data_IF_641172184601
#
_entry.id   IF_641172184601
#
_cell.length_a   1.000
_cell.length_b   1.000
_cell.length_c   1.000
_cell.angle_alpha   90.00
_cell.angle_beta   90.00
_cell.angle_gamma   90.00
#
_symmetry.space_group_name_H-M   'P 1'
#
loop_
_entity.id
_entity.type
_entity.pdbx_description
1 polymer ?
#
# COMPACT_ATOMS: atom_id res chain seq x y z
N UNK A 1 12.09 24.90 9.08
CA UNK A 1 12.65 25.00 7.30
C UNK A 1 14.03 24.89 7.59
N UNK A 2 14.74 23.39 6.94
CA UNK A 2 16.30 23.27 6.34
C UNK A 2 16.20 24.02 5.08
N UNK A 3 17.50 24.50 5.56
CA UNK A 3 18.51 24.51 3.83
C UNK A 3 18.81 23.20 3.59
N UNK A 4 18.88 23.10 2.44
CA UNK A 4 19.77 22.19 1.56
C UNK A 4 21.09 21.83 1.79
N UNK A 5 20.73 21.26 2.93
CA UNK A 5 22.03 20.57 3.65
C UNK A 5 21.72 19.19 3.80
N UNK A 6 23.49 18.67 3.78
CA UNK A 6 23.02 16.94 4.58
C UNK A 6 22.74 17.26 5.80
N UNK A 7 21.40 17.39 6.66
CA UNK A 7 21.10 18.02 7.63
C UNK A 7 19.17 16.91 8.06
N UNK A 8 19.14 15.91 8.88
CA UNK A 8 18.09 15.54 8.79
C UNK A 8 17.19 16.80 9.78
N UNK A 9 15.73 16.77 10.05
CA UNK A 9 14.42 17.35 10.69
C UNK A 9 14.64 16.53 12.10
N UNK A 10 14.86 15.63 12.49
CA UNK A 10 14.95 14.52 13.73
C UNK A 10 15.67 13.69 13.32
N UNK A 11 16.86 13.61 14.26
CA UNK A 11 18.03 12.33 14.37
C UNK A 11 17.75 11.48 15.77
N UNK A 12 17.51 10.57 15.62
CA UNK A 12 17.42 9.25 17.20
C UNK A 12 19.24 8.75 17.08
N UNK A 13 19.96 9.18 17.19
CA UNK A 13 21.34 8.72 16.96
C UNK A 13 21.40 6.74 18.13
N UNK A 14 21.30 7.06 19.38
CA UNK A 14 21.74 6.20 20.38
C UNK A 14 20.38 6.01 21.35
N UNK A 15 20.22 4.87 21.74
CA UNK A 15 19.40 4.29 22.73
C UNK A 15 17.95 4.14 22.22
N UNK A 16 16.98 4.38 23.28
CA UNK A 16 15.51 4.16 23.16
C UNK A 16 14.88 5.38 23.59
N UNK A 17 14.49 6.17 22.08
CA UNK A 17 13.60 7.63 21.67
C UNK A 17 12.68 7.33 21.51
N UNK A 18 12.05 8.01 22.01
CA UNK A 18 10.30 8.68 21.36
C UNK A 18 10.22 10.20 21.26
N UNK A 19 9.42 10.49 20.24
CA UNK A 19 9.06 11.70 19.98
C UNK A 19 7.00 11.54 20.14
N UNK A 20 6.66 12.71 21.27
CA UNK A 20 5.33 12.70 20.83
C UNK A 20 5.20 14.02 20.42
N UNK A 21 4.08 14.05 19.96
CA UNK A 21 3.11 15.07 19.42
C UNK A 21 2.34 14.86 19.96
N UNK A 22 1.76 15.77 20.54
CA UNK A 22 0.20 15.18 21.39
C UNK A 22 -0.11 16.70 21.55
N UNK A 23 -2.03 16.78 22.19
CA UNK A 23 -2.27 18.18 22.34
C UNK A 23 -3.17 19.07 21.42
N UNK A 24 -3.00 19.00 20.33
CA UNK A 24 -3.45 19.98 19.51
C UNK A 24 -1.99 20.52 18.68
N UNK A 25 -0.76 19.77 19.01
CA UNK A 25 0.60 20.49 18.76
C UNK A 25 0.37 20.03 16.99
N UNK A 26 1.29 21.27 16.29
CA UNK A 26 1.40 21.09 15.00
C UNK A 26 3.09 20.91 15.09
N UNK A 27 3.66 19.94 14.02
CA UNK A 27 4.93 19.64 14.33
C UNK A 27 5.09 19.55 12.08
N UNK A 28 6.03 20.62 12.16
CA UNK A 28 6.30 20.74 10.67
C UNK A 28 7.39 20.62 10.52
N UNK A 29 7.99 19.86 9.41
CA UNK A 29 9.51 19.21 9.37
C UNK A 29 9.67 19.40 7.70
N UNK A 30 10.08 20.59 7.35
CA UNK A 30 10.40 20.91 5.38
C UNK A 30 11.21 21.15 5.22
N UNK A 31 11.71 20.45 3.73
CA UNK A 31 12.70 20.81 3.10
C UNK A 31 14.24 20.42 3.33
N UNK A 32 14.23 19.70 3.57
CA UNK A 32 15.63 18.69 4.48
C UNK A 32 16.18 18.10 3.28
N UNK A 33 17.28 18.18 3.34
CA UNK A 33 18.18 17.14 2.32
C UNK A 33 18.53 16.16 2.66
N UNK A 34 17.85 15.43 4.08
CA UNK A 34 18.05 14.38 4.37
C UNK A 34 16.61 14.19 4.64
N UNK A 35 16.58 13.29 5.94
CA UNK A 35 15.21 12.53 6.01
C UNK A 35 14.30 13.49 7.11
N UNK A 36 13.54 13.92 6.70
CA UNK A 36 12.54 14.64 8.10
C UNK A 36 12.68 13.56 9.35
N UNK A 37 12.24 12.27 9.67
CA UNK A 37 12.36 11.65 10.90
C UNK A 37 13.67 10.27 10.78
N UNK A 38 14.83 10.69 11.45
CA UNK A 38 15.60 9.17 11.08
C UNK A 38 16.17 8.93 12.09
N UNK A 39 16.69 7.35 12.38
CA UNK A 39 17.39 6.56 13.08
C UNK A 39 18.24 5.94 12.63
N UNK A 40 19.37 6.32 14.15
CA UNK A 40 20.32 5.51 14.05
C UNK A 40 20.51 4.07 13.97
N UNK A 41 21.32 3.14 14.66
CA UNK A 41 21.96 1.65 14.53
C UNK A 41 20.50 1.07 15.50
N UNK A 42 20.01 1.34 16.40
CA UNK A 42 19.72 0.97 17.62
C UNK A 42 17.65 1.13 17.21
N UNK A 43 17.13 0.13 18.05
CA UNK A 43 15.86 -0.41 17.37
C UNK A 43 14.72 -0.61 18.06
N UNK A 44 14.30 0.41 18.99
CA UNK A 44 13.60 0.75 20.17
C UNK A 44 12.63 2.48 20.06
N UNK A 45 12.41 2.83 18.81
CA UNK A 45 12.09 4.16 18.90
C UNK A 45 10.52 4.31 18.19
N UNK A 46 10.17 5.46 18.95
CA UNK A 46 8.53 5.67 19.22
C UNK A 46 8.51 7.01 18.43
N UNK A 47 7.44 7.34 17.60
CA UNK A 47 6.97 7.80 17.26
C UNK A 47 5.71 8.06 17.74
N UNK A 48 4.87 9.03 18.32
CA UNK A 48 3.46 8.93 19.03
C UNK A 48 2.91 10.67 18.79
N UNK A 49 2.25 10.28 17.45
CA UNK A 49 0.98 11.55 17.32
C UNK A 49 -0.49 11.06 17.84
N UNK A 50 -0.48 11.99 18.84
CA UNK A 50 -1.95 12.37 19.72
C UNK A 50 -2.51 13.17 19.71
N UNK A 51 -4.08 13.67 19.20
CA UNK A 51 -4.99 14.59 18.65
C UNK A 51 -4.26 15.33 18.41
N UNK A 52 -3.17 15.35 17.00
CA UNK A 52 -2.27 16.36 16.52
C UNK A 52 -2.21 16.23 15.48
N UNK A 53 -1.75 17.35 14.63
CA UNK A 53 -0.69 17.35 13.30
C UNK A 53 0.58 16.94 12.96
N UNK A 54 0.98 16.30 12.20
CA UNK A 54 2.12 16.29 12.10
C UNK A 54 2.44 16.13 10.04
N UNK A 55 3.39 17.28 9.69
CA UNK A 55 3.86 17.58 8.23
C UNK A 55 4.84 17.62 8.19
N UNK A 56 5.38 16.27 7.23
CA UNK A 56 7.01 16.05 6.68
C UNK A 56 6.52 16.07 5.00
N UNK A 57 7.22 17.17 4.35
CA UNK A 57 7.56 17.77 2.86
C UNK A 57 8.94 18.23 2.36
N UNK A 58 8.53 17.97 0.94
CA UNK A 58 9.49 17.79 0.42
C UNK A 58 11.26 17.64 1.29
N UNK A 59 11.26 16.65 1.58
CA UNK A 59 12.44 16.31 2.22
C UNK A 59 13.05 15.13 1.31
N UNK A 60 14.38 14.42 1.78
CA UNK A 60 15.04 13.56 0.70
C UNK A 60 14.24 12.10 1.12
N UNK A 61 13.83 11.94 2.41
CA UNK A 61 12.46 10.90 3.05
C UNK A 61 11.86 11.58 3.70
N UNK A 62 10.30 10.71 4.24
CA UNK A 62 9.77 11.48 5.35
C UNK A 62 10.36 10.66 7.01
N UNK A 63 9.96 9.37 7.07
CA UNK A 63 10.29 8.51 8.55
C UNK A 63 10.67 7.45 7.82
N UNK A 64 12.51 7.43 8.28
CA UNK A 64 13.31 5.99 7.68
C UNK A 64 13.82 5.35 9.07
N UNK A 65 13.52 4.03 8.63
CA UNK A 65 14.46 2.90 10.10
C UNK A 65 13.05 2.44 10.60
N UNK A 66 13.49 1.66 11.61
CA UNK A 66 12.23 1.29 12.44
C UNK A 66 11.91 1.47 13.70
N UNK A 67 10.95 2.46 13.52
CA UNK A 67 10.34 3.10 14.46
C UNK A 67 8.44 2.15 15.07
N UNK A 68 8.05 2.24 15.74
CA UNK A 68 6.57 1.66 15.84
C UNK A 68 6.32 3.52 15.96
N UNK A 69 5.20 3.51 14.70
CA UNK A 69 4.19 4.77 14.61
C UNK A 69 2.86 4.75 15.01
N UNK A 70 2.51 5.38 15.76
CA UNK A 70 1.32 5.53 16.44
C UNK A 70 0.78 7.00 15.96
N UNK A 71 -0.84 6.70 15.26
CA UNK A 71 -1.82 7.95 14.55
C UNK A 71 -3.06 7.87 15.31
N UNK A 72 -3.19 8.42 16.28
CA UNK A 72 -4.43 8.26 17.20
C UNK A 72 -5.12 10.20 16.89
N UNK A 73 -6.40 9.69 16.73
CA UNK A 73 -7.18 11.12 16.58
C UNK A 73 -6.57 12.05 15.52
N UNK A 74 -5.34 11.79 15.18
CA UNK A 74 -4.18 12.87 14.06
C UNK A 74 -4.16 12.90 13.02
N UNK A 75 -3.58 13.53 12.07
CA UNK A 75 -3.24 13.72 10.72
C UNK A 75 -1.55 13.72 10.91
N UNK A 76 -1.53 12.83 10.05
CA UNK A 76 -0.03 12.56 9.26
C UNK A 76 0.48 12.67 7.89
N UNK A 77 1.04 13.18 7.66
CA UNK A 77 1.05 14.11 6.05
C UNK A 77 2.96 13.49 5.78
N UNK A 78 3.01 12.79 4.89
CA UNK A 78 4.34 12.69 4.64
C UNK A 78 4.21 12.47 2.93
N UNK A 79 4.73 13.41 2.73
CA UNK A 79 4.76 14.34 1.12
C UNK A 79 5.97 14.89 0.40
N UNK A 80 5.87 14.94 -1.00
CA UNK A 80 6.60 15.38 -1.93
C UNK A 80 8.35 14.99 -1.63
N UNK A 81 8.15 14.23 -1.19
CA UNK A 81 9.42 13.47 -0.46
C UNK A 81 10.19 13.19 -1.84
N UNK A 82 11.60 12.86 -2.12
CA UNK A 82 12.69 12.37 -3.30
C UNK A 82 12.21 10.92 -3.30
N UNK A 83 12.96 10.42 -2.00
CA UNK A 83 12.99 8.85 -1.62
C UNK A 83 11.53 8.59 -1.23
N UNK A 84 11.47 7.87 -0.02
CA UNK A 84 10.20 7.11 0.39
C UNK A 84 9.28 8.10 1.32
N UNK A 85 8.50 8.15 1.33
CA UNK A 85 7.36 8.51 2.33
C UNK A 85 7.41 7.85 3.92
N UNK A 86 7.71 6.70 3.49
CA UNK A 86 8.65 5.91 5.08
C UNK A 86 9.34 4.52 4.75
N UNK A 87 9.64 4.33 5.07
CA UNK A 87 10.75 3.04 5.10
C UNK A 87 10.82 1.87 6.37
N UNK A 88 10.32 1.10 6.63
CA UNK A 88 10.59 0.29 7.11
C UNK A 88 10.45 -0.07 9.14
N UNK A 89 9.25 0.83 9.34
CA UNK A 89 8.29 1.28 10.42
C UNK A 89 7.42 0.69 10.40
N UNK A 90 7.00 0.04 11.76
CA UNK A 90 5.84 -0.29 11.87
C UNK A 90 4.43 0.75 12.39
N UNK A 91 3.22 0.77 11.64
CA UNK A 91 2.42 1.91 11.91
C UNK A 91 1.31 1.15 12.42
N UNK A 92 0.65 2.04 13.44
CA UNK A 92 -0.58 1.75 14.03
C UNK A 92 -1.48 3.36 14.09
N UNK A 93 -2.68 3.29 13.46
CA UNK A 93 -3.34 4.30 12.63
C UNK A 93 -4.57 4.01 13.14
N UNK A 94 -5.26 4.63 14.01
CA UNK A 94 -6.11 4.50 14.42
C UNK A 94 -7.12 5.73 14.97
N UNK A 95 -8.60 5.52 15.43
CA UNK A 95 -9.27 6.25 15.96
C UNK A 95 -9.75 8.01 15.15
N UNK A 96 -10.29 7.45 14.01
CA UNK A 96 -10.39 8.73 12.76
C UNK A 96 -9.38 9.71 12.39
N UNK A 97 -8.12 8.93 12.69
CA UNK A 97 -7.07 9.31 12.27
C UNK A 97 -7.25 9.70 10.72
N UNK A 98 -6.38 10.46 9.97
CA UNK A 98 -6.03 11.00 8.45
C UNK A 98 -4.59 10.76 8.48
N UNK A 99 -4.26 10.12 7.23
CA UNK A 99 -3.12 9.78 7.08
C UNK A 99 -2.41 9.95 5.62
N UNK A 100 -1.94 11.02 5.03
CA UNK A 100 -1.25 10.61 3.47
C UNK A 100 0.38 10.55 3.51
N UNK A 101 0.56 9.45 2.36
CA UNK A 101 1.62 9.26 2.01
C UNK A 101 1.97 9.46 0.37
N UNK A 102 1.85 10.81 -0.04
CA UNK A 102 1.84 10.92 -1.75
C UNK A 102 2.67 11.96 -2.58
N UNK A 103 2.99 11.63 -3.76
CA UNK A 103 3.73 12.57 -4.24
C UNK A 103 4.80 11.92 -3.77
N UNK A 104 5.51 10.98 -2.81
CA UNK A 104 6.62 10.27 -2.60
C UNK A 104 7.56 9.92 -4.05
N UNK A 105 8.95 9.90 -4.20
CA UNK A 105 9.77 9.51 -5.49
C UNK A 105 10.18 8.17 -5.57
N UNK A 106 9.84 7.67 -4.39
CA UNK A 106 9.55 5.58 -4.77
C UNK A 106 8.75 5.28 -3.68
N UNK A 107 8.65 4.89 -2.30
CA UNK A 107 7.33 4.20 -2.43
C UNK A 107 6.35 5.38 -0.68
N UNK A 108 5.26 5.25 -1.05
CA UNK A 108 4.40 5.83 -0.05
C UNK A 108 4.61 5.38 1.39
N UNK A 109 3.96 4.40 1.08
CA UNK A 109 4.13 3.62 2.78
C UNK A 109 4.70 2.63 2.60
N UNK A 110 5.84 2.40 3.39
CA UNK A 110 6.92 0.91 3.08
C UNK A 110 7.19 0.80 4.81
N UNK A 111 6.35 -0.35 5.32
CA UNK A 111 5.49 -1.01 6.30
C UNK A 111 6.44 -2.27 7.22
N UNK A 112 6.55 -2.64 8.16
CA UNK A 112 7.12 -3.87 8.57
C UNK A 112 5.84 -4.10 8.87
N UNK A 113 5.10 -3.63 9.67
CA UNK A 113 3.49 -4.05 9.75
C UNK A 113 3.24 -3.15 10.18
N UNK A 114 1.49 -3.48 9.64
CA UNK A 114 0.60 -1.78 9.14
C UNK A 114 -1.08 -2.76 10.11
N UNK A 115 -1.13 -1.60 10.91
CA UNK A 115 -2.47 -1.58 11.32
C UNK A 115 -3.28 -0.30 11.00
N UNK A 116 -4.57 -0.31 10.78
CA UNK A 116 -5.47 0.96 9.86
C UNK A 116 -6.84 0.54 10.26
N UNK A 117 -6.84 0.88 11.52
CA UNK A 117 -8.43 1.00 12.49
C UNK A 117 -9.23 1.92 12.26
N UNK A 118 -10.57 2.07 12.00
CA UNK A 118 -11.50 3.59 12.22
C UNK A 118 -10.70 4.76 11.68
N UNK A 119 -9.96 4.79 10.43
CA UNK A 119 -8.96 5.56 10.06
C UNK A 119 -9.21 6.05 8.22
N UNK A 120 -8.68 6.75 7.89
CA UNK A 120 -8.61 7.00 6.37
C UNK A 120 -7.19 7.16 6.35
N UNK A 121 -6.38 6.41 4.91
CA UNK A 121 -5.55 6.25 4.61
C UNK A 121 -5.28 7.06 2.83
N UNK A 122 -4.50 7.34 2.72
CA UNK A 122 -4.33 7.53 1.00
C UNK A 122 -2.64 7.72 0.67
N UNK A 123 -2.37 6.87 -0.47
CA UNK A 123 -0.68 7.08 -0.80
C UNK A 123 -0.84 6.86 -2.55
N UNK A 124 -1.07 8.27 -2.60
CA UNK A 124 -1.12 8.57 -3.91
C UNK A 124 -0.01 8.93 -5.34
N UNK A 125 0.11 9.02 -6.02
CA UNK A 125 1.30 9.45 -7.50
C UNK A 125 2.68 9.16 -6.94
N UNK A 126 3.00 7.96 -5.79
CA UNK A 126 4.47 7.42 -5.89
C UNK A 126 4.90 6.86 -7.08
N UNK A 127 6.10 6.95 -6.76
CA UNK A 127 6.95 6.59 -7.67
C UNK A 127 7.54 4.64 -7.94
N UNK A 128 7.26 4.04 -6.96
CA UNK A 128 7.29 2.68 -7.25
C UNK A 128 5.96 1.63 -6.75
N UNK A 129 5.50 1.55 -5.80
CA UNK A 129 4.51 1.46 -4.84
C UNK A 129 3.47 2.37 -3.94
N UNK A 130 2.08 2.62 -4.08
CA UNK A 130 1.43 2.80 -3.28
C UNK A 130 1.88 2.72 -1.66
N UNK A 131 1.51 1.56 -1.23
CA UNK A 131 1.85 0.01 -0.12
C UNK A 131 2.46 -0.39 -0.55
N UNK A 132 3.82 -0.95 0.66
CA UNK A 132 3.90 -1.80 0.55
C UNK A 132 4.60 -2.64 2.03
N UNK A 133 4.47 -3.37 2.36
CA UNK A 133 4.60 -4.08 4.06
C UNK A 133 5.11 -5.81 3.69
N UNK A 134 6.10 -5.56 5.04
CA UNK A 134 7.06 -7.06 4.90
C UNK A 134 5.96 -8.54 6.13
N UNK A 135 5.08 -7.68 6.84
CA UNK A 135 4.51 -8.57 7.89
C UNK A 135 3.45 -8.62 8.42
N UNK A 136 2.53 -8.63 8.70
CA UNK A 136 0.91 -8.40 9.33
C UNK A 136 0.56 -6.68 9.34
N UNK A 137 -0.72 -7.26 8.43
CA UNK A 137 -1.80 -5.99 7.81
C UNK A 137 -2.80 -6.30 8.37
N UNK A 138 -3.15 -4.93 8.79
CA UNK A 138 -5.28 -4.85 8.64
C UNK A 138 -5.35 -3.71 8.54
N UNK A 139 -7.15 -3.67 7.64
CA UNK A 139 -7.52 -2.32 7.35
C UNK A 139 -8.64 -2.97 7.95
N UNK A 140 -9.44 -2.31 8.84
CA UNK A 140 -10.38 -2.35 9.67
C UNK A 140 -11.20 -0.78 9.85
N UNK A 141 -12.57 -1.17 9.37
CA UNK A 141 -13.36 -0.07 9.70
C UNK A 141 -13.20 1.57 8.73
N UNK A 142 -12.37 1.53 7.72
CA UNK A 142 -11.50 2.27 7.46
C UNK A 142 -11.54 2.36 5.90
N UNK A 143 -11.03 3.57 5.71
CA UNK A 143 -10.98 3.99 4.49
C UNK A 143 -9.95 3.96 3.78
N UNK A 144 -9.34 3.16 2.75
CA UNK A 144 -8.23 3.46 1.95
C UNK A 144 -7.70 3.76 0.56
N UNK A 145 -7.33 4.91 -0.41
CA UNK A 145 -7.03 5.32 -1.50
C UNK A 145 -5.78 5.31 -1.58
N UNK A 146 -5.72 4.51 -2.85
CA UNK A 146 -4.30 4.21 -3.54
C UNK A 146 -4.30 4.67 -5.23
N UNK A 147 -3.72 5.69 -5.81
CA UNK A 147 -4.03 5.92 -7.04
C UNK A 147 -2.67 6.54 -7.57
N UNK A 148 -2.22 6.37 -8.75
CA UNK A 148 -1.49 7.21 -10.06
C UNK A 148 -0.24 6.52 -9.05
N UNK A 149 -0.31 5.23 -8.93
CA UNK A 149 1.73 4.69 -8.35
C UNK A 149 2.34 4.57 -10.11
N UNK A 150 3.44 5.04 -9.91
CA UNK A 150 3.99 4.77 -11.45
C UNK A 150 4.98 3.89 -11.60
N UNK A 151 5.44 3.41 -10.67
CA UNK A 151 5.93 1.57 -10.80
C UNK A 151 7.44 2.20 -11.66
N UNK A 152 8.56 0.98 -11.31
CA UNK A 152 9.38 1.17 -12.57
C UNK A 152 9.80 -0.03 -12.68
N UNK A 153 9.31 -1.08 -12.16
CA UNK A 153 8.92 -2.90 -12.53
C UNK A 153 7.68 -3.09 -12.31
N UNK A 154 7.74 -4.62 -12.75
CA UNK A 154 6.74 -5.59 -13.08
C UNK A 154 6.42 -5.75 -11.43
N UNK A 155 7.63 -6.15 -10.61
CA UNK A 155 7.04 -6.11 -9.25
C UNK A 155 6.12 -5.27 -8.08
N UNK A 156 6.38 -3.67 -8.92
CA UNK A 156 5.77 -2.75 -8.58
C UNK A 156 4.42 -2.83 -8.13
N UNK A 157 3.19 -1.96 -7.80
CA UNK A 157 2.04 -2.15 -7.24
C UNK A 157 0.87 -1.02 -6.72
N UNK A 158 0.15 -1.01 -6.60
CA UNK A 158 -0.56 0.12 -5.71
C UNK A 158 -0.36 -0.41 -4.64
N UNK A 159 -1.08 -1.72 -3.86
CA UNK A 159 -0.70 -2.47 -2.54
C UNK A 159 -0.10 -3.50 -3.24
N UNK A 160 1.25 -4.10 -2.00
CA UNK A 160 2.07 -5.24 -2.69
C UNK A 160 2.49 -5.56 -1.03
N UNK A 161 1.96 -7.07 -1.21
CA UNK A 161 2.06 -7.76 0.14
C UNK A 161 3.51 -8.45 0.00
N UNK A 162 4.99 -7.68 0.59
CA UNK A 162 6.35 -8.57 0.10
C UNK A 162 6.87 -9.69 1.29
N UNK A 163 7.09 -10.43 0.71
CA UNK A 163 7.87 -11.49 1.63
C UNK A 163 6.58 -12.47 1.67
N UNK A 164 7.21 -13.86 1.62
CA UNK A 164 6.30 -15.11 2.11
C UNK A 164 5.27 -15.38 3.59
N UNK A 165 5.37 -14.30 4.37
CA UNK A 165 5.08 -13.99 5.64
C UNK A 165 4.06 -12.64 5.80
N UNK A 166 4.00 -12.02 4.47
CA UNK A 166 3.03 -10.57 4.80
C UNK A 166 2.01 -11.56 4.38
N UNK A 167 0.91 -10.90 5.31
CA UNK A 167 -0.37 -10.90 5.41
C UNK A 167 -1.13 -9.57 5.79
N UNK A 168 -2.71 -9.64 5.03
CA UNK A 168 -3.55 -8.75 4.73
C UNK A 168 -4.61 -9.03 4.92
N UNK A 169 -5.70 -8.47 5.76
CA UNK A 169 -6.90 -8.95 6.62
C UNK A 169 -7.50 -7.60 5.97
N UNK A 170 -8.54 -7.38 5.59
CA UNK A 170 -9.14 -6.16 5.27
C UNK A 170 -11.02 -6.62 5.35
N UNK A 171 -11.55 -5.74 6.57
CA UNK A 171 -12.51 -6.04 7.35
C UNK A 171 -13.46 -5.03 7.14
N UNK A 172 -14.68 -4.84 6.68
CA UNK A 172 -15.58 -3.86 7.20
C UNK A 172 -15.02 -2.60 6.44
N UNK A 173 -14.34 -2.53 5.37
CA UNK A 173 -13.76 -0.98 5.07
C UNK A 173 -13.89 -1.13 3.47
N UNK A 174 -13.63 0.45 2.92
CA UNK A 174 -13.92 0.97 1.82
C UNK A 174 -11.88 0.99 1.36
N UNK A 175 -11.91 -0.06 0.05
CA UNK A 175 -10.25 -0.16 -0.18
C UNK A 175 -10.62 0.32 -1.78
N UNK A 176 -10.00 1.78 -2.05
CA UNK A 176 -10.38 1.43 -3.46
C UNK A 176 -8.51 2.16 -4.04
N UNK A 177 -8.27 1.04 -5.46
CA UNK A 177 -6.96 1.00 -5.74
C UNK A 177 -7.09 1.52 -7.42
N UNK A 178 -6.55 2.51 -7.95
CA UNK A 178 -7.07 2.98 -9.14
C UNK A 178 -5.80 3.70 -9.58
N UNK A 179 -5.95 3.18 -11.35
CA UNK A 179 -5.20 4.33 -12.25
C UNK A 179 -3.77 4.25 -12.27
N UNK A 180 -3.07 3.24 -11.55
CA UNK A 180 -1.75 3.51 -11.40
C UNK A 180 -1.33 2.37 -12.24
N UNK A 181 -0.02 3.14 -13.17
CA UNK A 181 0.49 2.56 -13.85
C UNK A 181 1.02 1.09 -13.72
N UNK A 182 0.90 0.78 -12.71
CA UNK A 182 1.29 -1.20 -12.50
C UNK A 182 0.27 -2.01 -11.76
N UNK A 183 0.22 -3.18 -11.55
CA UNK A 183 -0.81 -3.67 -11.12
C UNK A 183 -1.14 -3.13 -9.69
N UNK A 184 -2.82 -3.34 -9.65
CA UNK A 184 -3.32 -2.79 -8.57
C UNK A 184 -2.95 -3.34 -7.21
N UNK A 185 -2.62 -4.49 -7.03
CA UNK A 185 -2.46 -5.85 -5.90
C UNK A 185 -1.93 -6.77 -6.13
N UNK A 186 -0.12 -6.77 -5.92
CA UNK A 186 0.50 -8.26 -5.78
C UNK A 186 0.91 -8.69 -4.48
N UNK A 187 0.52 -9.88 -4.30
CA UNK A 187 0.76 -11.04 -3.76
C UNK A 187 1.56 -12.02 -3.78
N UNK A 188 3.38 -11.09 -3.46
CA UNK A 188 4.82 -12.20 -3.41
C UNK A 188 4.19 -13.72 -3.24
N UNK A 189 5.12 -14.14 -3.59
CA UNK A 189 5.20 -15.57 -2.88
C UNK A 189 5.35 -16.16 -1.31
N UNK A 190 3.81 -16.76 -0.91
CA UNK A 190 3.77 -17.45 -0.08
C UNK A 190 2.98 -15.92 1.17
N UNK A 191 2.52 -15.20 0.26
CA UNK A 191 1.94 -13.57 1.32
C UNK A 191 0.17 -14.65 0.81
N UNK A 192 -0.53 -13.74 2.10
CA UNK A 192 -2.24 -14.23 2.38
C UNK A 192 -2.57 -12.83 2.18
N UNK A 193 -3.75 -12.62 1.11
CA UNK A 193 -4.71 -11.62 1.24
C UNK A 193 -6.04 -11.83 1.31
N UNK A 194 -6.63 -11.69 2.66
CA UNK A 194 -8.20 -11.57 3.04
C UNK A 194 -8.95 -10.62 3.00
N UNK A 195 -10.17 -10.60 2.00
CA UNK A 195 -10.86 -9.30 1.95
C UNK A 195 -12.65 -10.26 2.73
N UNK A 196 -12.80 -9.77 3.65
CA UNK A 196 -14.26 -9.95 3.88
C UNK A 196 -15.15 -10.02 3.16
N UNK A 197 -16.70 -10.01 3.31
CA UNK A 197 -17.89 -9.77 2.91
C UNK A 197 -18.48 -8.51 3.32
N UNK A 198 -18.00 -8.00 4.23
CA UNK A 198 -18.86 -6.48 4.31
C UNK A 198 -17.95 -5.38 3.54
N UNK A 199 -16.65 -5.44 3.07
CA UNK A 199 -15.39 -4.76 2.63
C UNK A 199 -16.17 -4.50 1.47
N UNK A 200 -15.86 -3.31 0.77
CA UNK A 200 -16.21 -2.30 -0.45
C UNK A 200 -14.50 -2.41 -1.48
N UNK A 201 -14.27 -3.25 -1.91
CA UNK A 201 -12.99 -3.17 -2.87
C UNK A 201 -12.80 -2.98 -4.04
N UNK A 202 -12.27 -2.48 -4.53
CA UNK A 202 -12.30 -1.67 -5.98
C UNK A 202 -10.95 -1.58 -6.41
N UNK A 203 -10.66 -2.66 -7.62
CA UNK A 203 -9.49 -2.17 -7.80
C UNK A 203 -9.75 -1.79 -9.66
N UNK A 204 -9.23 -1.00 -10.13
CA UNK A 204 -9.79 -0.63 -11.51
C UNK A 204 -8.89 0.67 -11.95
N UNK A 205 -8.82 0.23 -13.45
CA UNK A 205 -8.07 1.14 -14.32
C UNK A 205 -6.59 1.31 -14.23
N UNK A 206 -5.99 -0.27 -13.35
CA UNK A 206 -4.78 -0.14 -12.83
C UNK A 206 -4.07 -0.74 -14.35
N UNK A 207 -2.95 0.02 -15.17
CA UNK A 207 -1.62 -0.42 -16.24
C UNK A 207 -2.74 0.07 -17.55
N UNK A 208 -3.81 0.94 -17.36
CA UNK A 208 -4.48 1.12 -18.32
C UNK A 208 -3.80 2.33 -19.50
N UNK A 209 -2.89 2.88 -18.90
CA UNK A 209 -1.88 3.98 -19.69
C UNK A 209 -0.66 3.03 -20.81
N UNK A 210 -0.64 1.61 -20.58
CA UNK A 210 0.25 0.80 -21.18
C UNK A 210 -0.01 0.31 -22.40
N UNK A 211 -0.87 0.33 -23.16
CA UNK A 211 -1.96 -0.08 -24.43
C UNK A 211 -0.80 0.08 -25.69
N UNK A 212 0.30 1.16 -25.63
CA UNK A 212 1.03 1.02 -26.67
C UNK A 212 2.76 0.73 -26.01
N UNK A 213 2.95 -0.16 -25.13
CA UNK A 213 4.37 -0.44 -24.71
C UNK A 213 4.95 -1.85 -25.44
N UNK A 214 5.40 -1.25 -26.81
CA UNK A 214 6.31 -1.99 -27.33
C UNK A 214 7.43 -2.30 -26.69
N UNK A 215 7.70 -0.98 -26.30
CA UNK A 215 9.20 -0.90 -25.59
C UNK A 215 9.37 -1.12 -23.75
N UNK A 216 8.40 -1.19 -23.17
CA UNK A 216 8.20 -1.61 -22.17
C UNK A 216 8.02 -2.93 -21.56
N UNK A 217 8.81 -3.94 -21.65
CA UNK A 217 8.75 -5.03 -21.16
C UNK A 217 8.53 -5.45 -20.10
N UNK A 218 8.88 -4.40 -19.08
CA UNK A 218 8.44 -5.05 -17.43
C UNK A 218 7.61 -4.66 -16.64
N UNK A 219 6.73 -3.40 -16.79
CA UNK A 219 5.22 -3.58 -16.21
C UNK A 219 4.53 -4.19 -16.43
N UNK A 220 4.13 -4.74 -15.02
CA UNK A 220 2.78 -5.12 -14.79
C UNK A 220 2.25 -6.10 -16.80
N UNK A 221 2.95 -7.72 -16.72
CA UNK A 221 3.29 -8.36 -17.58
C UNK A 221 2.16 -9.14 -17.30
N UNK A 222 1.30 -9.34 -16.44
CA UNK A 222 0.46 -10.08 -15.75
C UNK A 222 -0.02 -9.59 -14.44
N UNK A 223 -1.59 -9.88 -14.42
CA UNK A 223 -2.72 -9.34 -13.86
C UNK A 223 -2.26 -7.49 -13.50
N UNK A 224 -2.91 -7.09 -14.28
CA UNK A 224 -2.98 -5.96 -14.24
C UNK A 224 -4.22 -5.39 -12.81
N UNK A 225 -4.82 -6.03 -12.57
CA UNK A 225 -5.61 -5.64 -11.07
C UNK A 225 -5.12 -6.32 -10.07
N UNK A 226 -4.79 -8.13 -9.68
CA UNK A 226 -4.42 -8.39 -9.09
C UNK A 226 -3.52 -9.54 -9.61
N UNK A 227 -2.27 -10.05 -9.16
CA UNK A 227 -1.52 -10.57 -9.09
C UNK A 227 -1.13 -11.57 -7.50
N UNK A 228 -1.41 -13.07 -7.79
CA UNK A 228 -1.52 -13.95 -6.87
C UNK A 228 -0.05 -14.80 -7.41
N UNK A 229 1.26 -14.61 -6.53
CA UNK A 229 2.15 -15.84 -7.14
C UNK A 229 2.24 -16.59 -6.77
N UNK A 230 3.01 -17.96 -6.99
CA UNK A 230 2.85 -19.14 -6.65
C UNK A 230 3.06 -19.10 -4.65
N UNK A 231 2.68 -19.77 -4.03
CA UNK A 231 2.39 -20.21 -3.25
C UNK A 231 1.12 -19.68 -2.06
N UNK A 232 1.19 -17.99 -3.02
CA UNK A 232 0.48 -16.92 -2.39
C UNK A 232 -1.00 -17.37 -2.41
N UNK A 233 -1.95 -16.92 -1.19
CA UNK A 233 -3.14 -17.22 -0.93
C UNK A 233 -4.19 -15.72 -1.45
N UNK A 234 -4.92 -15.36 -2.22
CA UNK A 234 -6.30 -14.26 -2.06
C UNK A 234 -7.40 -14.97 -1.75
N UNK A 235 -8.04 -14.56 -1.10
CA UNK A 235 -9.14 -14.49 -0.64
C UNK A 235 -10.35 -13.50 -0.68
N UNK A 236 -11.10 -12.97 -1.77
CA UNK A 236 -11.94 -11.99 -2.25
C UNK A 236 -13.22 -11.64 -1.46
N UNK A 237 -13.27 -11.05 -1.22
CA UNK A 237 -15.48 -10.63 -0.45
C UNK A 237 -15.90 -10.44 -1.59
N UNK A 238 -17.31 -10.75 -1.21
CA UNK A 238 -18.18 -10.95 -2.18
C UNK A 238 -18.42 -9.25 -2.66
N UNK A 239 -18.17 -8.38 -2.35
CA UNK A 239 -18.44 -6.52 -2.58
C UNK A 239 -16.92 -6.45 -3.31
N UNK A 240 -16.37 -7.38 -3.50
CA UNK A 240 -14.77 -6.78 -4.69
C UNK A 240 -15.14 -6.91 -6.07
N UNK A 241 -14.85 -5.67 -6.18
CA UNK A 241 -15.01 -5.33 -7.88
C UNK A 241 -13.20 -5.44 -8.20
N UNK A 242 -12.84 -6.12 -9.07
CA UNK A 242 -11.34 -5.86 -10.09
C UNK A 242 -12.16 -5.83 -11.62
N UNK A 243 -12.13 -4.80 -12.20
CA UNK A 243 -12.30 -4.66 -14.03
C UNK A 243 -11.21 -3.58 -14.37
N UNK A 244 -11.54 -3.53 -15.83
CA UNK A 244 -10.94 -2.44 -16.17
C UNK A 244 -9.26 -1.99 -16.05
N UNK A 245 -8.65 -2.97 -15.61
CA UNK A 245 -7.26 -3.34 -15.67
C UNK A 245 -6.88 -3.66 -17.07
N UNK A 246 -5.69 -3.76 -17.14
CA UNK A 246 -5.07 -4.05 -18.14
C UNK A 246 -3.71 -4.98 -18.33
N UNK A 247 -2.90 -6.03 -18.32
CA UNK A 247 -1.58 -6.67 -18.33
C UNK A 247 -1.05 -6.62 -19.76
N UNK A 248 0.12 -6.67 -20.11
CA UNK A 248 0.70 -6.77 -21.38
C UNK A 248 0.76 -8.39 -22.00
N UNK A 249 0.54 -9.22 -21.04
CA UNK A 249 0.78 -10.38 -21.27
C UNK A 249 -0.32 -11.19 -20.69
N UNK A 250 -0.92 -11.40 -19.71
CA UNK A 250 -1.91 -12.54 -19.56
C UNK A 250 -2.60 -11.92 -18.11
N UNK A 251 -4.03 -12.13 -18.17
CA UNK A 251 -4.63 -11.95 -16.92
C UNK A 251 -4.66 -10.08 -16.64
N UNK A 252 -5.60 -9.55 -17.56
CA UNK A 252 -5.91 -7.96 -17.47
C UNK A 252 -6.60 -7.84 -16.32
N UNK A 253 -7.33 -8.45 -15.70
CA UNK A 253 -7.71 -8.30 -14.00
C UNK A 253 -6.96 -8.80 -13.20
N UNK A 254 -7.18 -10.53 -13.48
CA UNK A 254 -6.59 -11.05 -12.35
C UNK A 254 -5.58 -12.41 -13.02
N UNK A 255 -4.43 -12.72 -12.53
CA UNK A 255 -3.29 -13.41 -12.70
C UNK A 255 -3.01 -14.54 -11.56
N UNK A 256 -3.11 -15.57 -11.71
CA UNK A 256 -2.94 -16.65 -10.42
C UNK A 256 -1.57 -17.41 -11.33
N UNK A 257 -0.75 -17.59 -10.37
CA UNK A 257 0.46 -18.17 -11.02
C UNK A 257 0.49 -19.15 -10.53
N UNK A 258 0.67 -20.47 -11.31
CA UNK A 258 1.13 -21.59 -10.60
C UNK A 258 1.40 -21.80 -9.57
N UNK A 259 0.49 -22.93 -8.82
CA UNK A 259 0.84 -22.97 -6.99
C UNK A 259 0.57 -21.99 -6.38
N UNK A 260 -0.18 -20.66 -6.77
CA UNK A 260 -0.99 -19.32 -6.41
C UNK A 260 -2.93 -20.18 -5.44
N UNK A 261 -2.77 -19.15 -4.83
CA UNK A 261 -4.39 -20.09 -4.68
C UNK A 261 -5.24 -18.05 -4.55
N UNK A 262 -6.37 -18.60 -5.14
CA UNK A 262 -7.42 -17.37 -5.31
C UNK A 262 -8.75 -18.27 -4.81
N UNK A 263 -9.92 -17.41 -4.13
CA UNK A 263 -11.37 -18.10 -3.43
C UNK A 263 -11.60 -17.31 -3.68
N UNK A 264 -13.13 -17.29 -4.13
CA UNK A 264 -14.26 -15.95 -3.92
C UNK A 264 -14.90 -16.12 -3.18
N UNK A 265 -15.61 -15.61 -2.25
CA UNK A 265 -16.36 -15.34 -1.39
C UNK A 265 -17.96 -15.73 -1.47
N UNK A 266 -18.34 -16.33 -2.56
CA UNK A 266 -19.52 -16.35 -3.28
C UNK A 266 -20.43 -17.13 -2.12
N UNK A 267 -21.56 -17.05 -1.54
CA UNK A 267 -22.69 -17.44 -0.68
C UNK A 267 -23.74 -18.39 -1.38
N UNK A 268 -23.74 -17.65 -2.96
CA UNK A 268 -24.69 -18.64 -4.00
C UNK A 268 -24.30 -18.58 -5.40
N UNK A 269 -22.77 -19.03 -5.28
CA UNK A 269 -22.76 -19.97 -6.60
C UNK A 269 -23.73 -21.01 -7.09
N UNK A 270 -24.76 -20.47 -8.32
CA UNK A 270 -25.52 -21.80 -8.86
C UNK A 270 -24.69 -22.61 -9.10
N UNK A 271 -24.75 -23.56 -9.14
CA UNK A 271 -24.35 -25.10 -10.18
C UNK A 271 -24.18 -24.82 -11.43
N UNK A 272 -22.75 -24.13 -12.01
CA UNK A 272 -22.44 -23.27 -13.36
C UNK A 272 -21.96 -22.63 -13.40
N UNK A 273 -21.74 -21.63 -12.01
CA UNK A 273 -21.03 -20.75 -11.90
C UNK A 273 -19.61 -20.53 -12.52
N UNK A 274 -20.00 -19.97 -13.95
CA UNK A 274 -18.74 -19.34 -14.75
C UNK A 274 -17.91 -18.09 -13.86
N UNK A 275 -16.73 -17.67 -13.68
CA UNK A 275 -16.62 -16.00 -12.98
C UNK A 275 -17.37 -14.96 -13.84
N UNK A 276 -18.28 -15.01 -14.96
CA UNK A 276 -18.99 -14.12 -15.79
C UNK A 276 -20.05 -14.13 -14.32
N UNK A 277 -20.54 -15.05 -13.60
CA UNK A 277 -21.89 -14.33 -13.12
C UNK A 277 -21.60 -14.44 -11.99
N UNK A 278 -20.46 -13.00 -11.35
CA UNK A 278 -20.23 -12.52 -10.91
C UNK A 278 -20.90 -10.85 -11.22
N UNK A 279 -21.22 -10.49 -12.22
CA UNK A 279 -22.16 -9.92 -13.05
C UNK A 279 -21.18 -8.52 -13.07
N UNK A 280 -20.41 -8.29 -14.13
CA UNK A 280 -19.43 -7.57 -14.30
C UNK A 280 -18.16 -6.99 -13.51
N UNK A 281 -17.97 -7.16 -12.21
CA UNK A 281 -16.94 -7.16 -11.23
C UNK A 281 -15.53 -7.67 -11.73
N UNK A 282 -14.96 -8.39 -12.91
CA UNK A 282 -13.86 -8.73 -13.14
C UNK A 282 -14.13 -9.42 -14.65
N UNK A 283 -13.60 -8.32 -15.34
CA UNK A 283 -13.38 -8.68 -17.03
C UNK A 283 -12.36 -9.42 -17.78
N UNK A 284 -11.41 -9.91 -16.91
CA UNK A 284 -10.57 -10.73 -17.55
C UNK A 284 -9.47 -11.56 -16.12
N UNK A 285 -9.50 -12.66 -16.45
CA UNK A 285 -8.58 -13.01 -15.49
C UNK A 285 -8.13 -14.99 -16.14
N UNK A 286 -6.87 -14.92 -15.84
CA UNK A 286 -5.95 -16.02 -16.10
C UNK A 286 -5.77 -16.56 -14.63
N UNK A 287 -4.99 -17.99 -15.39
CA UNK A 287 -4.35 -18.99 -14.61
C UNK A 287 -3.44 -19.55 -15.06
N UNK A 288 -1.83 -19.54 -14.21
CA UNK A 288 -1.19 -20.64 -15.47
C UNK A 288 -1.20 -22.10 -14.62
N UNK A 289 -2.12 -22.41 -14.82
CA UNK A 289 -2.42 -24.32 -14.95
C UNK A 289 -2.10 -25.04 -15.72
N UNK A 290 -0.85 -26.04 -15.49
CA UNK A 290 -0.60 -26.45 -16.89
C UNK A 290 -1.97 -27.84 -17.08
#
# INVERSE_FOLDING_TARGET
TGTAGNTHGIYFDKGNGTLNVQNGSVLEIKNYGQDAIERGTESNYKINITDSTVDLDHNRAGITGTFVVTVDDSTLNVINSTGNGSNGSHFDIKNDSTVNFSNNGVHGLSAGNLNIEDSTVTANNNGYNGIIFTGKGTIKDSTVTITGTKGKSYWNAGMRLFKSNATMDIVNSTVTIKDNEVSGIFCDSGSKLSIDDSSNVTVTGNNAAQENCSTKKDLAQSGGGLVVRDGAEAKLGAKTTINNNHATVAGDDIFVEEGGKLTFSVTNAGTGDTLNDCGDKIDGWYTDAN
#
